data_IF_554065261076
#
_entry.id   IF_554065261076
#
_cell.length_a   1.000
_cell.length_b   1.000
_cell.length_c   1.000
_cell.angle_alpha   90.00
_cell.angle_beta   90.00
_cell.angle_gamma   90.00
#
_symmetry.space_group_name_H-M   'P 1'
#
loop_
_entity.id
_entity.type
_entity.pdbx_description
1 polymer ?
#
# COMPACT_ATOMS: atom_id res chain seq x y z
N UNK A 1 -8.69 -23.29 -11.61
CA UNK A 1 -9.38 -23.46 -10.70
C UNK A 1 -8.16 -22.33 -9.43
N UNK A 2 -9.70 -21.75 -8.97
CA UNK A 2 -9.35 -20.69 -7.84
C UNK A 2 -8.82 -21.71 -6.66
N UNK A 3 -8.04 -20.86 -5.98
CA UNK A 3 -6.76 -21.37 -4.90
C UNK A 3 -7.60 -20.74 -3.72
N UNK A 4 -7.74 -22.04 -2.41
CA UNK A 4 -9.13 -21.20 -1.78
C UNK A 4 -8.46 -20.58 -0.88
N UNK A 5 -6.85 -20.41 -0.75
CA UNK A 5 -6.59 -19.25 0.28
C UNK A 5 -5.03 -18.41 -0.65
N UNK A 6 -4.76 -17.61 -0.96
CA UNK A 6 -4.00 -16.82 -1.19
C UNK A 6 -2.65 -15.69 -0.34
N UNK A 7 -1.81 -15.97 -0.69
CA UNK A 7 -0.53 -15.04 -0.21
C UNK A 7 -0.01 -13.69 -0.75
N UNK A 8 -0.37 -12.52 -0.07
CA UNK A 8 -0.54 -11.41 -0.85
C UNK A 8 0.11 -10.43 0.42
N UNK A 9 0.80 -8.87 0.21
CA UNK A 9 1.23 -8.30 0.62
C UNK A 9 0.28 -6.99 1.11
N UNK A 10 -0.01 -7.07 2.10
CA UNK A 10 -0.58 -6.04 2.90
C UNK A 10 0.34 -4.69 3.83
N UNK A 11 -0.39 -3.55 2.95
CA UNK A 11 0.07 -2.42 3.26
C UNK A 11 -0.90 -0.98 3.38
N UNK A 12 -0.41 -1.12 4.82
CA UNK A 12 -1.16 -0.11 5.65
C UNK A 12 -0.52 1.55 5.82
N UNK A 13 -1.14 2.36 6.17
CA UNK A 13 -0.02 3.45 6.18
C UNK A 13 0.59 3.45 7.52
N UNK A 14 1.57 4.20 7.48
CA UNK A 14 2.46 4.17 8.31
C UNK A 14 3.27 2.80 8.62
N UNK A 15 3.18 1.70 8.30
CA UNK A 15 3.50 0.77 8.77
C UNK A 15 4.36 -0.20 7.35
N UNK A 16 5.11 -1.18 7.90
CA UNK A 16 6.00 -1.80 6.87
C UNK A 16 4.97 -2.88 6.34
N UNK A 17 4.96 -3.29 4.75
CA UNK A 17 4.57 -4.37 4.41
C UNK A 17 4.61 -5.41 5.09
N UNK A 18 3.57 -6.12 4.53
CA UNK A 18 3.11 -7.69 5.97
C UNK A 18 2.36 -8.52 4.91
N UNK A 19 3.37 -9.46 5.01
CA UNK A 19 2.86 -10.73 4.24
C UNK A 19 1.92 -11.76 4.88
N UNK A 20 0.36 -11.49 4.17
CA UNK A 20 -0.56 -12.46 4.93
C UNK A 20 -1.24 -13.68 3.64
N UNK A 21 -1.72 -14.52 4.83
CA UNK A 21 -2.26 -15.97 3.71
C UNK A 21 -3.71 -15.09 3.85
N UNK A 22 -4.58 -15.11 2.76
CA UNK A 22 -5.99 -15.20 3.30
C UNK A 22 -7.08 -16.10 2.65
N UNK A 23 -8.47 -15.92 2.90
CA UNK A 23 -9.08 -17.07 2.29
C UNK A 23 -9.58 -15.73 0.79
N UNK A 24 -9.29 -16.16 -0.15
CA UNK A 24 -9.52 -16.10 -1.24
C UNK A 24 -10.98 -15.91 -1.90
N UNK A 25 -11.34 -14.72 -1.26
CA UNK A 25 -12.45 -14.18 -1.00
C UNK A 25 -13.10 -12.85 -0.94
N UNK A 26 -14.21 -12.94 -1.80
CA UNK A 26 -14.25 -11.01 -1.94
C UNK A 26 -14.86 -10.38 -0.53
N UNK A 27 -15.11 -11.19 0.19
CA UNK A 27 -15.35 -10.22 1.69
C UNK A 27 -13.83 -10.23 2.27
N UNK A 28 -13.08 -11.21 2.38
CA UNK A 28 -11.62 -11.34 2.83
C UNK A 28 -11.48 -9.86 2.38
N UNK A 29 -11.14 -9.82 0.67
CA UNK A 29 -11.03 -8.39 0.47
C UNK A 29 -11.33 -7.09 0.84
N UNK A 30 -12.70 -7.14 0.51
CA UNK A 30 -13.38 -6.18 1.43
C UNK A 30 -13.32 -5.49 2.92
N UNK A 31 -13.14 -6.57 3.43
CA UNK A 31 -12.26 -6.48 5.00
C UNK A 31 -11.06 -5.91 5.33
N UNK A 32 -10.13 -6.17 4.13
CA UNK A 32 -8.76 -5.80 4.50
C UNK A 32 -8.61 -4.34 4.18
N UNK A 33 -9.66 -3.96 2.88
CA UNK A 33 -9.34 -2.73 2.70
C UNK A 33 -10.15 -1.54 3.11
N UNK A 34 -11.43 -2.42 3.65
CA UNK A 34 -12.52 -1.42 4.40
C UNK A 34 -13.28 -0.45 3.51
N UNK A 35 -13.99 -1.64 2.41
CA UNK A 35 -14.99 -1.12 1.40
C UNK A 35 -14.83 -2.16 0.36
N UNK A 36 -15.75 -1.37 -0.43
CA UNK A 36 -15.50 -2.33 -2.02
C UNK A 36 -14.25 -2.03 -2.54
N UNK A 37 -13.62 -2.72 -3.54
CA UNK A 37 -12.59 -3.29 -4.21
C UNK A 37 -12.46 -2.54 -5.55
N UNK A 38 -11.19 -1.94 -5.35
CA UNK A 38 -11.12 -1.81 -7.36
C UNK A 38 -9.64 -2.60 -7.38
N UNK A 39 -9.30 -2.39 -8.60
CA UNK A 39 -7.88 -3.35 -8.55
C UNK A 39 -6.84 -2.21 -9.76
N UNK A 40 -6.19 -2.39 -9.43
CA UNK A 40 -5.18 -1.23 -10.72
C UNK A 40 -3.98 -2.19 -11.17
N UNK A 41 -3.34 -1.86 -11.88
CA UNK A 41 -2.29 -2.69 -12.96
C UNK A 41 -1.24 -2.14 -13.21
N UNK A 42 -0.32 -1.18 -11.89
CA UNK A 42 0.24 -0.57 -12.59
C UNK A 42 1.92 -1.19 -13.07
N UNK A 43 1.71 -2.33 -13.28
CA UNK A 43 2.79 -3.26 -13.64
C UNK A 43 2.95 -4.12 -14.87
N UNK A 44 3.71 -4.39 -15.41
CA UNK A 44 3.69 -5.33 -16.33
C UNK A 44 3.44 -6.87 -15.76
N UNK A 45 4.36 -6.82 -14.62
CA UNK A 45 3.95 -8.24 -14.14
C UNK A 45 2.53 -8.61 -13.87
N UNK A 46 1.98 -10.18 -13.88
CA UNK A 46 1.02 -10.52 -13.17
C UNK A 46 0.86 -10.34 -11.63
N UNK A 47 0.67 -9.00 -11.68
CA UNK A 47 0.23 -8.75 -9.98
C UNK A 47 -0.15 -7.31 -10.08
N UNK A 48 -1.16 -6.94 -9.32
CA UNK A 48 -2.10 -5.63 -9.12
C UNK A 48 -2.17 -5.28 -7.78
N UNK A 49 -2.79 -3.82 -7.58
CA UNK A 49 -3.00 -3.14 -6.51
C UNK A 49 -4.74 -3.66 -5.92
N UNK A 50 -5.02 -4.39 -5.43
CA UNK A 50 -6.07 -4.25 -4.73
C UNK A 50 -6.69 -3.56 -3.33
N UNK A 51 -7.45 -2.01 -3.81
CA UNK A 51 -7.49 -0.86 -3.10
C UNK A 51 -9.19 -0.73 -2.81
N UNK A 52 -9.28 0.04 -2.10
CA UNK A 52 -10.28 0.55 -1.83
C UNK A 52 -10.67 1.95 -2.60
N UNK A 53 -12.26 1.32 -3.09
CA UNK A 53 -13.04 2.15 -4.38
C UNK A 53 -13.17 3.49 -4.25
N UNK A 54 -13.17 3.57 -2.90
CA UNK A 54 -13.56 5.20 -2.91
C UNK A 54 -12.68 6.11 -1.77
N UNK A 55 -11.68 5.29 -1.48
CA UNK A 55 -10.51 5.65 -0.76
C UNK A 55 -10.38 7.13 -0.51
N UNK A 56 -10.12 7.98 -1.17
CA UNK A 56 -9.82 9.48 -1.57
C UNK A 56 -10.72 10.20 -0.86
N UNK A 57 -12.36 9.79 -1.70
CA UNK A 57 -13.36 10.32 -1.35
C UNK A 57 -13.85 10.19 -0.23
N UNK A 58 -13.74 9.13 0.53
CA UNK A 58 -14.14 8.88 1.95
C UNK A 58 -13.27 9.09 2.72
N UNK A 59 -12.03 10.46 2.33
CA UNK A 59 -11.06 11.08 3.21
C UNK A 59 -10.56 9.38 4.27
N UNK A 60 -9.77 8.85 3.30
CA UNK A 60 -9.06 7.43 4.02
C UNK A 60 -7.44 7.84 3.78
N UNK A 61 -6.78 7.47 4.82
CA UNK A 61 -5.49 8.27 4.97
C UNK A 61 -4.35 7.70 3.92
N UNK A 62 -3.75 8.62 3.26
CA UNK A 62 -2.78 8.48 1.70
C UNK A 62 -2.12 8.12 2.87
N UNK A 63 -1.47 6.48 1.80
CA UNK A 63 -0.51 5.64 2.10
C UNK A 63 0.66 5.33 1.12
N UNK A 64 0.39 5.12 -0.29
CA UNK A 64 1.59 4.96 -0.40
C UNK A 64 1.42 5.91 -2.03
N UNK A 65 2.76 6.10 -2.90
CA UNK A 65 1.98 6.67 -3.76
C UNK A 65 1.65 5.51 -5.06
N UNK A 66 1.20 5.85 -6.22
CA UNK A 66 0.62 4.87 -6.83
C UNK A 66 1.54 5.85 -8.36
N UNK A 67 2.73 5.47 -8.65
CA UNK A 67 3.03 6.16 -9.78
C UNK A 67 3.53 7.52 -9.33
N UNK A 68 3.71 8.64 -10.07
CA UNK A 68 4.67 10.00 -9.97
C UNK A 68 3.88 10.78 -9.15
N UNK A 69 2.10 10.94 -9.74
CA UNK A 69 1.37 11.79 -9.50
C UNK A 69 0.31 11.68 -8.84
N UNK A 70 0.44 10.19 -7.93
CA UNK A 70 -1.52 9.89 -7.82
C UNK A 70 -0.61 9.31 -6.24
N UNK A 71 -1.32 8.88 -5.58
CA UNK A 71 -1.52 8.22 -4.44
C UNK A 71 -2.95 6.81 -3.97
N UNK A 72 -2.18 5.82 -3.46
CA UNK A 72 -3.33 5.40 -2.87
C UNK A 72 -3.48 5.47 -0.97
N UNK A 73 -4.92 5.76 -1.12
CA UNK A 73 -5.41 5.49 0.26
C UNK A 73 -6.49 4.97 0.97
N UNK A 74 -5.79 5.11 2.08
CA UNK A 74 -6.27 3.18 3.08
C UNK A 74 -5.58 2.47 2.93
N UNK A 75 -5.51 1.67 3.56
CA UNK A 75 -4.87 -0.45 2.94
C UNK A 75 -5.08 -0.51 2.23
N UNK A 76 -3.85 -1.34 0.98
CA UNK A 76 -4.28 -2.03 -0.04
C UNK A 76 -3.87 -3.37 0.13
N UNK A 77 -4.10 -4.13 -1.25
CA UNK A 77 -3.46 -5.17 -0.86
C UNK A 77 -2.16 -5.20 -2.16
N UNK A 78 -1.55 -6.18 -2.57
CA UNK A 78 -0.80 -6.37 -3.60
C UNK A 78 -0.79 -7.85 -3.70
N UNK A 79 -1.61 -8.00 -4.88
CA UNK A 79 -2.31 -9.54 -5.05
C UNK A 79 -1.47 -9.81 -6.24
N UNK A 80 -1.47 -11.27 -6.93
CA UNK A 80 -0.86 -11.84 -7.70
C UNK A 80 -2.48 -12.69 -8.58
N UNK A 81 -2.31 -12.60 -10.07
CA UNK A 81 -3.52 -13.20 -11.22
C UNK A 81 -3.01 -13.66 -12.14
N UNK A 82 -4.03 -14.54 -12.69
CA UNK A 82 -3.71 -15.69 -13.19
C UNK A 82 -5.04 -15.65 -14.39
N UNK A 83 -5.26 -15.38 -15.50
CA UNK A 83 -6.48 -15.40 -15.98
C UNK A 83 -7.44 -13.87 -15.27
N UNK A 84 -8.67 -14.53 -14.55
CA UNK A 84 -9.55 -13.69 -13.97
C UNK A 84 -9.27 -13.75 -12.34
N UNK A 85 -8.59 -15.19 -11.88
CA UNK A 85 -8.24 -15.52 -10.79
C UNK A 85 -7.12 -14.74 -9.95
N UNK A 86 -7.10 -14.52 -8.32
CA UNK A 86 -6.19 -14.03 -7.96
C UNK A 86 -5.95 -15.40 -7.50
N UNK A 87 -4.45 -15.22 -7.75
CA UNK A 87 -3.59 -16.32 -7.37
C UNK A 87 -2.63 -16.03 -6.12
N UNK A 88 -1.51 -16.66 -5.33
CA UNK A 88 -0.29 -16.36 -4.42
C UNK A 88 0.16 -15.63 -5.33
N UNK A 89 0.81 -14.67 -4.35
CA UNK A 89 2.50 -14.09 -4.81
C UNK A 89 3.46 -14.90 -4.78
N UNK A 90 4.06 -15.22 -6.15
CA UNK A 90 5.73 -15.85 -5.53
C UNK A 90 6.84 -15.44 -4.63
N UNK A 91 7.50 -15.65 -4.58
CA UNK A 91 8.33 -15.34 -3.45
C UNK A 91 9.16 -14.61 -3.74
N UNK A 92 9.50 -14.47 -5.44
CA UNK A 92 10.05 -13.52 -6.21
C UNK A 92 8.93 -11.88 -5.91
N UNK A 93 7.74 -11.92 -5.98
CA UNK A 93 6.50 -11.05 -5.94
C UNK A 93 7.05 -10.44 -4.55
N UNK A 94 6.97 -11.06 -3.99
CA UNK A 94 7.06 -10.56 -1.85
C UNK A 94 7.71 -10.25 -2.27
N UNK A 95 9.19 -10.41 -2.50
CA UNK A 95 10.16 -9.60 -1.92
C UNK A 95 10.02 -8.26 -3.11
N UNK A 96 10.16 -8.55 -4.60
CA UNK A 96 10.03 -7.17 -5.24
C UNK A 96 9.38 -6.21 -4.48
N UNK A 97 7.75 -6.20 -4.24
CA UNK A 97 6.22 -5.53 -4.00
C UNK A 97 7.17 -5.30 -2.31
N UNK A 98 7.81 -5.73 -1.35
CA UNK A 98 8.31 -5.59 -0.23
C UNK A 98 8.60 -4.48 -0.27
N UNK A 99 10.09 -4.76 -1.33
CA UNK A 99 11.34 -3.43 -1.32
C UNK A 99 10.28 -2.50 -1.68
N UNK A 100 9.46 -2.55 -2.33
CA UNK A 100 8.94 -1.30 -3.25
C UNK A 100 8.20 -0.30 -2.20
N UNK A 101 7.40 -1.16 -1.37
CA UNK A 101 6.25 -0.19 -0.42
C UNK A 101 7.56 -0.38 0.95
N UNK A 102 8.06 -0.61 0.80
CA UNK A 102 9.11 -1.18 2.14
C UNK A 102 8.77 0.36 3.80
N UNK A 103 9.18 1.79 2.87
CA UNK A 103 8.87 2.31 3.19
C UNK A 103 7.56 3.06 3.68
N UNK A 104 7.19 3.95 4.91
CA UNK A 104 5.94 4.72 5.01
C UNK A 104 6.07 5.76 4.49
N UNK A 105 5.22 6.72 3.99
CA UNK A 105 5.48 7.92 2.91
C UNK A 105 4.24 8.74 4.14
N UNK A 106 5.09 9.78 4.89
CA UNK A 106 3.97 10.67 5.71
C UNK A 106 3.73 11.99 4.35
N UNK A 107 2.51 12.26 4.50
CA UNK A 107 2.30 13.31 3.43
C UNK A 107 1.97 14.37 3.95
N UNK A 108 2.89 15.33 3.45
CA UNK A 108 2.25 16.56 4.28
C UNK A 108 1.50 17.62 3.71
N UNK A 109 0.87 18.56 4.18
CA UNK A 109 -0.05 19.43 3.01
C UNK A 109 0.52 20.39 2.93
N UNK A 110 0.83 21.12 1.72
CA UNK A 110 1.59 22.30 1.44
C UNK A 110 0.21 22.90 0.40
N UNK A 111 0.84 24.16 0.34
CA UNK A 111 -0.33 24.93 -0.59
C UNK A 111 -0.53 24.32 -2.05
N UNK A 112 0.22 23.86 -2.75
CA UNK A 112 0.03 22.83 -3.61
C UNK A 112 -0.34 21.57 -3.85
N UNK A 113 -0.69 21.14 -2.69
CA UNK A 113 -1.02 19.85 -2.60
C UNK A 113 -0.02 18.95 -1.10
N UNK A 114 -0.43 17.67 -1.44
CA UNK A 114 0.14 16.72 -0.58
C UNK A 114 1.29 16.31 -0.91
N UNK A 115 2.92 16.67 0.00
CA UNK A 115 3.89 16.62 -0.67
C UNK A 115 4.61 14.99 -0.05
N UNK A 116 4.52 13.92 -0.41
CA UNK A 116 5.31 12.56 -0.01
C UNK A 116 6.59 12.66 0.58
N UNK A 117 6.79 11.99 1.72
CA UNK A 117 8.29 11.69 2.35
C UNK A 117 8.55 10.13 2.73
N UNK A 118 9.52 9.51 2.12
CA UNK A 118 9.57 8.33 2.92
C UNK A 118 9.72 8.64 4.44
N UNK A 119 9.74 7.55 5.46
CA UNK A 119 9.80 8.41 6.55
C UNK A 119 9.70 6.37 7.16
N UNK A 120 11.03 5.99 8.39
CA UNK A 120 10.48 4.49 9.14
C UNK A 120 8.91 5.05 9.45
N UNK A 121 9.01 3.77 9.66
CA UNK A 121 7.09 3.26 11.05
C UNK A 121 6.88 4.32 12.02
N UNK A 122 8.95 4.30 13.23
CA UNK A 122 8.70 5.51 13.90
C UNK A 122 8.57 6.61 13.98
N UNK A 123 9.07 7.32 13.12
CA UNK A 123 8.78 8.81 12.03
C UNK A 123 7.34 8.71 12.32
N UNK A 124 6.99 8.14 11.55
CA UNK A 124 5.53 8.26 10.82
C UNK A 124 4.74 8.26 12.08
N UNK A 125 4.92 7.45 13.25
CA UNK A 125 3.87 7.33 13.89
C UNK A 125 4.18 8.91 15.10
N UNK A 126 5.63 9.12 14.71
CA UNK A 126 5.61 10.63 15.66
C UNK A 126 5.17 11.44 15.44
N UNK A 127 5.15 11.29 13.79
CA UNK A 127 4.62 12.72 13.00
C UNK A 127 3.13 12.82 13.22
N UNK A 128 2.53 11.85 13.14
CA UNK A 128 1.27 11.26 14.07
C UNK A 128 0.22 11.86 15.43
N UNK A 129 1.25 11.68 15.89
CA UNK A 129 1.11 12.10 18.00
C UNK A 129 1.38 13.70 17.41
N UNK A 130 2.85 13.97 16.72
CA UNK A 130 3.21 15.58 17.26
C UNK A 130 2.36 16.55 15.63
N UNK A 131 1.17 15.88 14.95
CA UNK A 131 0.92 16.06 13.78
C UNK A 131 2.36 16.83 13.06
N UNK A 132 1.34 18.14 12.57
CA UNK A 132 2.58 19.09 11.43
C UNK A 132 3.87 19.66 12.15
N UNK A 133 3.90 19.17 13.34
CA UNK A 133 4.90 19.88 14.00
C UNK A 133 6.42 19.43 14.02
N UNK A 134 6.05 18.09 13.94
CA UNK A 134 7.64 16.81 13.72
C UNK A 134 8.02 17.58 12.15
N UNK A 135 8.99 17.43 12.28
CA UNK A 135 10.20 17.16 11.23
C UNK A 135 10.78 16.37 11.01
N UNK A 136 9.66 15.66 9.79
CA UNK A 136 10.62 14.75 9.19
C UNK A 136 11.93 14.42 8.16
N UNK A 137 12.80 13.94 8.16
CA UNK A 137 14.01 13.94 7.39
C UNK A 137 13.64 12.53 5.97
N UNK A 138 13.98 13.04 5.27
CA UNK A 138 13.92 11.90 3.88
C UNK A 138 14.71 11.03 4.70
N UNK A 139 14.96 9.56 4.30
CA UNK A 139 15.35 8.54 4.34
C UNK A 139 16.63 8.38 3.32
N UNK A 140 17.34 8.17 3.75
CA UNK A 140 19.13 8.30 3.06
C UNK A 140 19.26 6.81 2.47
N UNK A 141 19.12 6.49 1.31
CA UNK A 141 19.16 5.35 0.88
C UNK A 141 20.37 4.58 0.26
N UNK A 142 21.50 5.58 1.36
CA UNK A 142 23.11 5.07 1.03
C UNK A 142 23.40 5.20 -0.60
N UNK A 143 22.71 5.62 -1.01
CA UNK A 143 22.92 6.07 -2.46
C UNK A 143 24.08 7.16 -2.38
N UNK A 144 23.95 7.81 -1.37
CA UNK A 144 23.95 9.10 -1.66
C UNK A 144 26.01 8.86 -1.44
#
# INVERSE_FOLDING_TARGET
>A
MSEKEIRVLYVQPGKYPEELTIPNTLKALQELVGGDIECCYPWRDRACVVCNSCGKIDGLTPNRMLGPADYLAGSFLVCAFYSEDFVSLSDKQIKQYEKLYHYPIAFLPTPHGLLPMKCTAEQYEQFQRDGNKLKIRPIDHGER
#
